data_IF_015530103232
#
_entry.id   IF_015530103232
#
_cell.length_a   1.000
_cell.length_b   1.000
_cell.length_c   1.000
_cell.angle_alpha   90.00
_cell.angle_beta   90.00
_cell.angle_gamma   90.00
#
_symmetry.space_group_name_H-M   'P 1'
#
loop_
_entity.id
_entity.type
_entity.pdbx_description
1 polymer ?
#
# COMPACT_ATOMS: atom_id res chain seq x y z
N UNK A 1 -28.86 -9.56 -3.96
CA UNK A 1 -28.71 -9.10 -5.40
C UNK A 1 -29.34 -8.36 -6.57
N UNK A 2 -29.39 -7.48 -6.91
CA UNK A 2 -30.29 -6.94 -8.29
C UNK A 2 -29.14 -6.69 -9.56
N UNK A 3 -29.94 -7.33 -10.62
CA UNK A 3 -29.31 -6.85 -11.94
C UNK A 3 -30.10 -5.77 -12.78
N UNK A 4 -29.43 -5.02 -13.30
CA UNK A 4 -30.07 -4.08 -13.98
C UNK A 4 -29.06 -3.95 -15.37
N UNK A 5 -29.74 -4.60 -16.54
CA UNK A 5 -29.31 -5.03 -17.40
C UNK A 5 -27.53 -5.36 -17.77
N UNK A 6 -26.52 -4.75 -17.68
CA UNK A 6 -25.52 -5.43 -17.74
C UNK A 6 -24.85 -4.99 -16.21
N UNK A 7 -25.50 -4.93 -15.31
CA UNK A 7 -25.07 -4.32 -13.92
C UNK A 7 -25.40 -4.85 -13.17
N UNK A 8 -24.49 -5.59 -12.30
CA UNK A 8 -24.85 -6.32 -11.23
C UNK A 8 -24.59 -5.78 -9.63
N UNK A 9 -25.67 -5.58 -8.63
CA UNK A 9 -25.48 -4.99 -7.55
C UNK A 9 -25.45 -5.95 -6.10
N UNK A 10 -24.28 -5.84 -5.64
CA UNK A 10 -24.64 -6.88 -4.56
C UNK A 10 -24.81 -6.07 -2.92
N UNK A 11 -25.62 -6.18 -2.08
CA UNK A 11 -26.35 -6.13 -1.00
C UNK A 11 -26.49 -4.19 -1.16
N UNK A 12 -26.57 -3.74 -2.32
CA UNK A 12 -26.54 -2.15 -2.96
C UNK A 12 -27.74 -2.26 -3.92
N UNK A 13 -28.30 -0.56 -3.75
CA UNK A 13 -29.63 -0.73 -4.29
C UNK A 13 -29.48 -0.11 -6.23
N UNK A 14 -28.49 0.59 -5.86
CA UNK A 14 -27.87 1.24 -7.59
C UNK A 14 -26.01 0.79 -7.32
N UNK A 15 -25.32 1.09 -9.31
CA UNK A 15 -23.90 0.46 -8.94
C UNK A 15 -23.05 1.96 -9.14
N UNK A 16 -23.66 3.31 -9.13
CA UNK A 16 -23.11 4.69 -9.15
C UNK A 16 -22.52 4.50 -10.93
N UNK A 17 -23.03 3.80 -12.20
CA UNK A 17 -22.02 3.68 -12.95
C UNK A 17 -21.15 2.50 -13.14
N UNK A 18 -20.45 1.41 -11.60
CA UNK A 18 -19.46 0.49 -12.44
C UNK A 18 -20.42 -1.06 -12.85
N UNK A 19 -20.14 -1.56 -13.68
CA UNK A 19 -20.56 -2.75 -13.91
C UNK A 19 -21.00 -3.79 -12.40
N UNK A 20 -20.17 -3.73 -11.79
CA UNK A 20 -20.17 -4.49 -10.24
C UNK A 20 -20.05 -3.27 -9.06
N UNK A 21 -20.83 -3.71 -8.26
CA UNK A 21 -20.96 -2.86 -6.92
C UNK A 21 -21.63 -4.04 -5.98
N UNK A 22 -20.49 -3.59 -4.86
CA UNK A 22 -20.97 -4.27 -3.33
C UNK A 22 -20.54 -4.02 -2.35
N UNK A 23 -21.63 -3.35 -1.78
CA UNK A 23 -21.83 -3.03 -0.48
C UNK A 23 -21.81 -4.50 0.43
N UNK A 24 -20.84 -4.19 1.64
CA UNK A 24 -20.44 -4.83 2.79
C UNK A 24 -19.20 -6.03 2.78
N UNK A 25 -18.47 -5.37 1.16
CA UNK A 25 -17.33 -5.74 1.32
C UNK A 25 -17.07 -6.87 0.26
N UNK A 26 -15.54 -7.09 0.03
CA UNK A 26 -15.33 -8.66 -0.70
C UNK A 26 -14.53 -9.10 -0.67
N UNK A 27 -14.59 -10.63 -0.28
CA UNK A 27 -13.74 -11.62 0.23
C UNK A 27 -12.86 -11.87 -0.83
N UNK A 28 -11.69 -12.04 -1.27
CA UNK A 28 -10.81 -12.98 -2.14
C UNK A 28 -9.75 -13.78 -1.57
N UNK A 29 -9.24 -14.22 -2.83
CA UNK A 29 -7.81 -15.13 -2.53
C UNK A 29 -6.92 -13.82 -2.87
N UNK A 30 -7.12 -13.57 -4.10
CA UNK A 30 -6.69 -12.26 -4.32
C UNK A 30 -6.78 -11.30 -5.68
N UNK A 31 -6.80 -10.21 -5.78
CA UNK A 31 -6.61 -9.19 -6.45
C UNK A 31 -6.05 -9.05 -7.85
N UNK A 32 -6.22 -9.22 -9.31
CA UNK A 32 -5.33 -8.97 -10.33
C UNK A 32 -5.84 -7.33 -11.03
N UNK A 33 -5.15 -6.62 -11.26
CA UNK A 33 -5.70 -5.54 -11.92
C UNK A 33 -4.95 -5.60 -13.31
N UNK A 34 -5.77 -5.21 -14.78
CA UNK A 34 -5.15 -5.77 -15.92
C UNK A 34 -5.01 -4.47 -16.63
N UNK A 35 -5.29 -3.26 -16.22
CA UNK A 35 -5.07 -2.15 -17.13
C UNK A 35 -4.61 -0.82 -16.31
N UNK A 36 -3.24 -0.93 -16.07
CA UNK A 36 -2.33 -0.29 -15.36
C UNK A 36 -1.63 0.20 -16.82
N UNK A 37 -1.09 1.76 -16.23
CA UNK A 37 -0.57 2.09 -17.41
C UNK A 37 0.62 3.26 -16.67
N UNK A 38 1.60 4.14 -17.39
CA UNK A 38 2.31 4.99 -16.86
C UNK A 38 2.94 4.76 -15.14
N UNK A 39 3.37 3.40 -15.31
CA UNK A 39 3.95 2.88 -14.18
C UNK A 39 4.62 4.23 -13.76
N UNK A 40 5.77 4.28 -12.37
CA UNK A 40 5.90 5.67 -11.66
C UNK A 40 7.56 5.70 -12.25
N UNK A 41 8.27 4.69 -13.15
CA UNK A 41 9.72 4.44 -13.76
C UNK A 41 10.26 6.07 -14.13
N UNK A 42 9.39 7.06 -14.32
CA UNK A 42 10.14 8.46 -14.78
C UNK A 42 10.31 9.46 -13.86
N UNK A 43 10.14 8.89 -12.44
CA UNK A 43 10.57 9.60 -11.02
C UNK A 43 12.27 9.61 -11.24
N UNK A 44 12.63 8.23 -12.02
CA UNK A 44 14.39 8.22 -12.26
C UNK A 44 15.15 9.10 -13.33
N UNK A 45 13.86 9.24 -13.99
CA UNK A 45 14.36 10.27 -15.33
C UNK A 45 15.22 11.34 -15.14
N UNK A 46 16.56 11.85 -16.09
CA UNK A 46 17.07 12.76 -16.09
C UNK A 46 15.81 14.09 -15.60
N UNK A 47 14.96 14.22 -16.55
CA UNK A 47 14.39 15.49 -16.79
C UNK A 47 13.03 15.82 -15.45
N UNK A 48 12.75 14.49 -14.82
CA UNK A 48 11.77 14.61 -13.83
C UNK A 48 12.30 15.67 -12.50
N UNK A 49 11.13 16.54 -12.12
CA UNK A 49 11.09 18.05 -11.63
C UNK A 49 10.57 17.55 -10.14
N UNK A 50 11.95 17.37 -9.53
CA UNK A 50 11.85 16.78 -8.07
C UNK A 50 11.49 18.20 -7.41
N UNK A 51 10.31 18.60 -6.10
CA UNK A 51 10.46 19.18 -5.32
C UNK A 51 11.74 19.70 -4.48
N UNK A 52 12.24 20.94 -4.07
CA UNK A 52 13.07 21.04 -3.11
C UNK A 52 12.77 20.73 -1.65
N UNK A 53 13.39 19.73 -0.72
CA UNK A 53 12.53 19.86 0.71
C UNK A 53 12.29 20.82 1.38
N UNK A 54 12.88 21.89 0.74
CA UNK A 54 11.82 23.05 1.56
C UNK A 54 10.76 23.66 0.41
N UNK A 55 10.87 23.02 -0.38
CA UNK A 55 9.33 23.37 -1.86
C UNK A 55 8.28 22.50 -0.64
N UNK A 56 8.98 21.10 -0.78
CA UNK A 56 7.93 19.80 -0.58
C UNK A 56 7.43 20.94 1.51
N UNK A 57 8.00 20.59 2.28
CA UNK A 57 7.44 21.44 3.29
C UNK A 57 6.52 22.44 3.08
N UNK A 58 7.25 23.93 2.49
CA UNK A 58 6.23 24.50 1.94
C UNK A 58 4.89 24.32 1.62
N UNK A 59 4.66 23.36 0.74
CA UNK A 59 3.62 22.75 0.61
C UNK A 59 3.02 21.84 1.23
N UNK A 60 3.44 21.13 2.10
CA UNK A 60 2.87 19.99 3.22
C UNK A 60 1.93 21.10 4.26
N UNK A 61 3.00 22.02 4.59
CA UNK A 61 2.16 23.11 5.42
C UNK A 61 0.77 23.76 4.73
N UNK A 62 0.87 23.99 3.06
CA UNK A 62 -0.07 24.77 2.69
C UNK A 62 -1.53 23.52 2.65
N UNK A 63 -1.16 22.36 2.76
CA UNK A 63 -2.19 21.41 1.90
C UNK A 63 -2.67 20.21 2.71
N UNK A 64 -1.52 20.64 3.57
CA UNK A 64 -1.62 19.10 4.80
C UNK A 64 -1.66 17.53 4.35
N UNK A 65 -1.52 17.26 2.90
CA UNK A 65 -1.05 15.78 2.32
C UNK A 65 0.25 16.22 1.35
N UNK A 66 0.46 15.04 1.11
CA UNK A 66 1.66 15.43 -0.16
C UNK A 66 1.73 15.79 -1.31
N UNK A 67 1.93 16.23 -2.27
CA UNK A 67 2.15 16.47 -3.39
C UNK A 67 1.91 15.39 -4.32
N UNK A 68 0.76 15.68 -5.65
CA UNK A 68 -0.35 14.52 -6.15
C UNK A 68 -0.82 13.57 -5.97
N UNK A 69 -1.02 12.99 -3.98
CA UNK A 69 -2.24 12.71 -3.38
C UNK A 69 -3.18 13.31 -3.25
N UNK A 70 -4.37 12.50 -3.42
CA UNK A 70 -5.38 12.99 -2.87
C UNK A 70 -6.21 13.63 -1.48
N UNK A 71 -6.60 14.58 -0.84
CA UNK A 71 -6.59 15.02 0.30
C UNK A 71 -7.51 13.40 1.02
N UNK A 72 -7.34 13.83 2.45
CA UNK A 72 -8.55 12.93 2.89
C UNK A 72 -9.79 13.52 2.81
N UNK A 73 -10.12 14.61 2.74
CA UNK A 73 -11.52 14.91 1.96
C UNK A 73 -11.56 14.82 0.88
N UNK A 74 -11.27 14.67 0.01
CA UNK A 74 -11.55 14.43 -1.43
C UNK A 74 -11.65 12.37 -1.27
N UNK A 75 -10.16 11.50 -0.43
CA UNK A 75 -10.90 10.03 -0.12
C UNK A 75 -12.23 9.48 0.71
N UNK A 76 -12.25 10.92 1.54
CA UNK A 76 -13.64 10.39 2.28
C UNK A 76 -14.55 10.75 1.12
N UNK A 77 -14.81 11.48 0.55
CA UNK A 77 -16.51 11.78 -0.35
C UNK A 77 -15.95 10.97 -1.82
N UNK A 78 -14.98 10.69 -2.28
CA UNK A 78 -15.10 10.10 -3.44
C UNK A 78 -14.38 8.68 -3.53
N UNK A 79 -13.75 8.42 -2.61
CA UNK A 79 -12.88 7.02 -2.55
C UNK A 79 -11.64 7.06 -3.27
N UNK A 80 -11.29 6.27 -3.58
CA UNK A 80 -10.27 5.69 -4.76
C UNK A 80 -10.11 5.10 -5.38
N UNK A 81 -9.49 4.85 -6.63
CA UNK A 81 -9.30 4.01 -7.52
C UNK A 81 -7.92 2.93 -6.95
N UNK A 82 -8.33 1.84 -6.45
CA UNK A 82 -6.36 1.09 -5.99
C UNK A 82 -5.37 0.97 -6.50
N UNK A 83 -6.09 0.73 -7.71
CA UNK A 83 -4.50 0.42 -9.12
C UNK A 83 -3.61 2.11 -8.81
N UNK A 84 -4.81 3.97 -9.27
CA UNK A 84 -4.19 4.39 -9.37
C UNK A 84 -3.53 5.04 -8.06
N UNK A 85 -3.78 4.46 -6.96
CA UNK A 85 -3.26 4.79 -5.15
C UNK A 85 -1.73 3.89 -5.13
N UNK A 86 -1.82 2.59 -5.83
CA UNK A 86 -1.07 1.97 -5.62
C UNK A 86 0.49 2.65 -6.33
N UNK A 87 0.05 3.00 -7.84
CA UNK A 87 0.83 3.70 -8.01
C UNK A 87 1.24 5.16 -7.44
N UNK A 88 0.37 6.05 -7.26
CA UNK A 88 1.29 7.11 -6.47
C UNK A 88 1.86 6.69 -5.09
N UNK A 89 1.62 6.14 -4.43
CA UNK A 89 2.29 5.41 -3.54
C UNK A 89 3.62 4.61 -3.36
N UNK A 90 3.54 4.43 -5.25
CA UNK A 90 4.99 3.74 -5.20
C UNK A 90 5.67 5.19 -6.02
N UNK A 91 5.09 6.29 -6.50
CA UNK A 91 5.54 7.56 -7.00
C UNK A 91 6.62 7.84 -5.50
N UNK A 92 5.87 7.87 -4.64
CA UNK A 92 6.51 8.45 -3.04
C UNK A 92 7.94 7.79 -2.61
N UNK A 93 7.84 6.70 -3.01
CA UNK A 93 8.72 5.67 -2.73
C UNK A 93 10.05 6.25 -3.12
N UNK A 94 9.94 6.47 -4.67
CA UNK A 94 10.83 6.31 -5.62
C UNK A 94 11.58 8.45 -5.26
N UNK A 95 10.59 9.18 -5.04
CA UNK A 95 10.48 10.01 -4.82
C UNK A 95 11.66 10.27 -2.92
N UNK A 96 11.01 9.56 -2.29
CA UNK A 96 11.70 9.27 -0.90
C UNK A 96 13.14 8.78 -1.26
N UNK A 97 13.43 7.80 -2.30
CA UNK A 97 14.91 7.02 -2.38
C UNK A 97 15.59 8.12 -2.64
N UNK A 98 15.13 9.01 -3.82
CA UNK A 98 15.80 10.10 -4.61
C UNK A 98 16.41 11.04 -3.18
N UNK A 99 15.65 11.73 -2.26
CA UNK A 99 15.50 12.26 -1.01
C UNK A 99 16.35 11.88 -0.17
N UNK A 100 16.81 10.65 -0.14
CA UNK A 100 17.87 9.87 0.78
C UNK A 100 19.07 9.64 0.33
N UNK A 101 19.48 9.38 -1.45
CA UNK A 101 20.59 9.50 -1.88
C UNK A 101 21.14 10.98 -2.03
N UNK A 102 20.40 12.00 -2.12
CA UNK A 102 20.91 13.58 -1.89
C UNK A 102 21.26 14.05 -0.61
N UNK A 103 20.71 13.77 0.44
CA UNK A 103 20.97 13.94 1.65
C UNK A 103 22.11 13.15 2.09
N UNK A 104 22.77 11.79 1.99
CA UNK A 104 23.78 11.21 1.30
C UNK A 104 24.82 11.79 1.16
N UNK A 105 25.03 12.31 -0.13
CA UNK A 105 25.84 12.72 -0.67
C UNK A 105 26.23 13.91 0.22
N UNK A 106 25.34 14.77 0.47
CA UNK A 106 25.47 16.56 1.37
C UNK A 106 25.88 15.60 2.71
N UNK A 107 25.58 14.64 3.13
CA UNK A 107 26.42 14.20 4.35
C UNK A 107 28.10 13.72 4.27
N UNK A 108 27.84 12.92 2.77
CA UNK A 108 29.71 12.90 2.50
C UNK A 108 30.42 14.07 2.19
N UNK A 109 29.98 14.80 1.67
CA UNK A 109 30.68 16.08 0.98
C UNK A 109 30.98 16.71 2.79
N UNK A 110 29.78 16.91 3.36
CA UNK A 110 30.01 17.96 4.98
C UNK A 110 31.33 16.85 5.90
N UNK A 111 31.03 15.62 5.50
CA UNK A 111 32.47 14.48 6.14
C UNK A 111 33.60 14.74 5.98
N UNK A 112 34.01 14.84 4.39
CA UNK A 112 34.81 15.23 4.07
C UNK A 112 35.36 16.56 4.11
N UNK A 113 34.49 17.46 4.32
CA UNK A 113 35.21 18.92 4.51
C UNK A 113 35.57 19.06 6.39
N UNK A 114 35.04 18.19 6.72
CA UNK A 114 35.42 17.91 8.45
C UNK A 114 36.93 17.23 8.99
N UNK A 115 36.53 16.01 7.50
CA UNK A 115 37.84 15.53 7.99
C UNK A 115 37.23 13.91 8.75
N UNK A 116 36.40 14.32 8.88
CA UNK A 116 35.56 13.16 9.93
C UNK A 116 35.29 11.80 8.67
N UNK A 117 35.02 10.80 8.92
CA UNK A 117 34.91 9.44 8.19
C UNK A 117 33.72 9.63 9.01
N UNK A 118 32.61 9.88 8.79
CA UNK A 118 31.39 9.17 9.35
C UNK A 118 31.44 7.53 8.95
N UNK A 119 30.83 7.00 10.34
CA UNK A 119 30.98 5.25 10.60
C UNK A 119 29.72 5.30 9.27
N UNK A 120 30.27 4.05 8.32
CA UNK A 120 29.10 4.15 6.68
C UNK A 120 28.27 3.08 7.68
N UNK A 121 27.36 3.61 8.06
CA UNK A 121 26.17 2.61 9.08
C UNK A 121 27.06 1.92 10.79
N UNK A 122 26.08 0.51 10.95
CA UNK A 122 26.68 -0.08 12.09
C UNK A 122 27.74 -0.93 11.55
N UNK A 123 28.41 -1.48 12.55
CA UNK A 123 29.67 -2.22 11.64
C UNK A 123 29.32 -3.28 11.03
N UNK A 124 27.96 -3.46 11.47
CA UNK A 124 27.35 -5.36 10.60
C UNK A 124 27.08 -5.04 9.36
N UNK A 125 26.03 -3.35 8.91
CA UNK A 125 25.98 -2.95 7.66
C UNK A 125 27.06 -3.28 6.67
N UNK A 126 28.04 -2.44 7.08
CA UNK A 126 29.56 -1.69 5.94
C UNK A 126 30.01 -3.53 6.64
N UNK A 127 29.86 -4.27 7.12
CA UNK A 127 31.01 -5.94 6.98
C UNK A 127 29.78 -6.62 5.93
N UNK A 128 28.81 -6.75 5.54
CA UNK A 128 27.79 -6.78 5.04
C UNK A 128 26.92 -8.13 6.10
N UNK A 129 27.49 -7.64 6.79
CA UNK A 129 26.52 -9.07 8.36
C UNK A 129 25.69 -8.57 7.93
N UNK A 130 24.74 -7.31 8.35
CA UNK A 130 23.78 -6.71 7.67
C UNK A 130 22.80 -7.20 6.26
N UNK A 131 22.82 -8.71 6.16
CA UNK A 131 22.23 -8.66 4.81
C UNK A 131 20.74 -8.13 5.69
N UNK A 132 20.18 -7.16 4.91
CA UNK A 132 18.91 -7.16 4.62
C UNK A 132 18.49 -8.15 3.63
N UNK A 133 18.02 -9.35 4.73
CA UNK A 133 17.60 -10.24 4.27
C UNK A 133 16.56 -10.13 2.85
N UNK A 134 17.13 -9.95 1.50
CA UNK A 134 16.09 -9.46 0.10
C UNK A 134 15.62 -10.94 0.16
N UNK A 135 14.36 -10.48 0.78
CA UNK A 135 13.56 -11.51 0.15
C UNK A 135 13.02 -11.21 -1.02
N UNK A 136 13.91 -11.50 -2.37
CA UNK A 136 13.85 -11.19 -3.96
C UNK A 136 12.87 -12.61 -4.31
N UNK A 137 11.54 -11.37 -3.87
CA UNK A 137 10.05 -12.53 -4.82
C UNK A 137 10.68 -11.80 -5.86
N UNK A 138 10.53 -13.09 -7.08
CA UNK A 138 10.51 -13.00 -8.25
C UNK A 138 8.86 -12.63 -8.71
N UNK A 139 8.66 -11.39 -8.53
CA UNK A 139 7.45 -10.62 -8.60
C UNK A 139 6.81 -10.71 -9.90
N UNK A 140 7.92 -10.22 -11.51
CA UNK A 140 7.31 -10.76 -12.37
C UNK A 140 6.97 -12.32 -13.25
N UNK A 141 7.08 -13.34 -12.22
CA UNK A 141 6.74 -14.91 -11.99
C UNK A 141 5.65 -14.75 -11.91
N UNK A 142 5.12 -13.95 -10.46
CA UNK A 142 3.94 -14.05 -10.21
C UNK A 142 2.95 -13.02 -10.86
N UNK A 143 3.38 -11.94 -11.32
CA UNK A 143 2.65 -11.53 -12.15
C UNK A 143 1.74 -12.32 -14.15
N UNK A 144 3.17 -13.37 -14.36
CA UNK A 144 2.75 -14.07 -15.29
C UNK A 144 2.23 -15.02 -15.41
N UNK A 145 2.10 -15.72 -13.80
CA UNK A 145 1.62 -16.66 -13.44
C UNK A 145 0.03 -17.04 -13.84
N UNK A 146 -1.22 -17.54 -14.06
CA UNK A 146 -2.39 -18.05 -14.17
C UNK A 146 -2.28 -18.14 -12.44
N UNK A 147 -3.11 -17.87 -11.05
CA UNK A 147 -3.50 -18.28 -10.18
C UNK A 147 -3.46 -19.66 -10.11
N UNK A 148 -2.68 -20.35 -10.17
CA UNK A 148 -2.08 -21.77 -10.05
C UNK A 148 -2.19 -22.05 -8.39
N UNK A 149 -3.09 -23.14 -7.63
CA UNK A 149 -3.24 -23.71 -6.20
C UNK A 149 -2.14 -24.15 -6.13
N UNK A 150 -1.16 -23.54 -5.57
CA UNK A 150 -0.35 -23.79 -4.52
C UNK A 150 0.06 -22.87 -3.76
N UNK A 151 0.34 -22.51 -2.13
CA UNK A 151 -0.39 -23.20 -1.32
C UNK A 151 -1.57 -22.66 -0.48
N UNK A 152 -1.96 -23.21 0.33
CA UNK A 152 -3.27 -22.75 0.64
C UNK A 152 -2.81 -22.47 2.21
N UNK A 153 -3.53 -21.11 2.54
CA UNK A 153 -4.82 -21.27 4.08
C UNK A 153 -5.55 -19.47 4.22
N UNK A 154 -6.70 -19.26 3.81
CA UNK A 154 -7.85 -19.17 4.80
C UNK A 154 -8.35 -20.07 4.55
N UNK A 155 -8.71 -20.79 5.75
CA UNK A 155 -8.54 -22.15 5.93
C UNK A 155 -10.02 -23.15 5.40
N UNK A 156 -9.97 -23.23 4.75
CA UNK A 156 -11.25 -24.20 3.65
C UNK A 156 -12.44 -23.21 3.57
N UNK A 157 -12.53 -22.44 2.33
CA UNK A 157 -13.79 -21.89 1.95
C UNK A 157 -14.27 -23.23 1.24
N UNK A 158 -15.08 -24.15 2.35
CA UNK A 158 -14.70 -25.47 2.77
C UNK A 158 -15.82 -26.52 1.55
N UNK A 159 -14.61 -27.05 0.88
CA UNK A 159 -14.75 -28.77 -0.13
C UNK A 159 -14.90 -28.13 -1.65
N UNK A 160 -13.64 -28.56 -2.33
CA UNK A 160 -13.85 -28.50 -4.01
C UNK A 160 -14.87 -29.61 -4.11
N UNK A 161 -16.49 -29.39 -4.80
CA UNK A 161 -17.11 -30.17 -5.24
C UNK A 161 -16.41 -30.49 -6.80
N UNK A 162 -15.79 -31.55 -6.91
CA UNK A 162 -14.98 -32.14 -8.26
C UNK A 162 -16.10 -31.98 -9.07
N UNK A 163 -15.16 -31.15 -10.09
CA UNK A 163 -15.72 -30.32 -11.37
C UNK A 163 -15.37 -31.74 -12.55
N UNK A 164 -16.76 -32.52 -12.35
CA UNK A 164 -17.23 -32.80 -13.76
C UNK A 164 -17.86 -32.18 -14.57
N UNK A 165 -17.84 -31.81 -15.39
CA UNK A 165 -18.59 -30.85 -16.27
C UNK A 165 -19.77 -31.44 -16.92
N UNK A 166 -21.15 -30.93 -16.22
CA UNK A 166 -22.02 -31.18 -17.21
C UNK A 166 -22.69 -29.78 -17.41
N UNK A 167 -23.77 -29.65 -18.72
CA UNK A 167 -23.74 -28.55 -19.29
C UNK A 167 -24.46 -27.53 -18.33
N UNK A 168 -25.31 -28.08 -16.84
CA UNK A 168 -26.46 -28.02 -16.10
C UNK A 168 -25.54 -26.94 -15.22
N UNK A 169 -24.10 -26.86 -14.88
CA UNK A 169 -23.44 -26.44 -13.63
C UNK A 169 -23.20 -25.30 -13.56
N UNK A 170 -23.68 -24.09 -14.38
CA UNK A 170 -23.36 -22.79 -13.65
C UNK A 170 -23.77 -22.34 -12.32
N UNK A 171 -24.92 -23.22 -12.00
CA UNK A 171 -25.52 -22.81 -10.42
C UNK A 171 -25.27 -23.77 -9.72
N UNK A 172 -23.71 -24.36 -9.70
CA UNK A 172 -22.88 -24.90 -8.65
C UNK A 172 -22.15 -24.63 -8.20
N UNK A 173 -21.59 -23.30 -9.18
CA UNK A 173 -20.17 -23.03 -8.79
C UNK A 173 -20.76 -21.02 -7.91
N UNK A 174 -21.82 -20.64 -8.33
CA UNK A 174 -22.43 -19.32 -7.45
C UNK A 174 -23.76 -19.82 -6.67
N UNK A 175 -23.14 -19.59 -5.22
CA UNK A 175 -24.12 -19.78 -4.43
C UNK A 175 -24.82 -18.45 -3.51
N UNK A 176 -26.43 -18.46 -3.79
CA UNK A 176 -26.25 -17.35 -3.19
C UNK A 176 -27.41 -17.66 -1.70
N UNK A 177 -26.82 -17.27 -0.74
CA UNK A 177 -27.42 -17.51 0.97
C UNK A 177 -28.75 -16.31 1.32
N UNK A 178 -29.02 -15.81 0.67
CA UNK A 178 -29.97 -14.35 0.82
C UNK A 178 -28.89 -13.60 1.98
N UNK A 179 -28.04 -13.63 2.34
CA UNK A 179 -27.12 -12.98 2.83
C UNK A 179 -25.94 -12.14 2.05
N UNK A 180 -25.52 -12.91 1.17
CA UNK A 180 -24.34 -12.91 0.14
C UNK A 180 -24.45 -13.78 -0.68
N UNK A 181 -23.68 -13.67 -1.98
CA UNK A 181 -22.78 -14.12 -3.46
C UNK A 181 -21.69 -14.78 -3.10
N UNK A 182 -21.41 -16.00 -3.05
CA UNK A 182 -20.44 -16.92 -3.18
C UNK A 182 -20.01 -17.26 -4.90
N UNK A 183 -18.55 -17.51 -5.21
CA UNK A 183 -18.31 -17.99 -6.24
C UNK A 183 -17.24 -18.47 -5.88
N UNK A 184 -17.16 -20.05 -6.02
CA UNK A 184 -16.45 -20.57 -6.10
C UNK A 184 -16.18 -20.61 -4.33
N UNK A 185 -17.38 -20.17 -3.34
CA UNK A 185 -16.81 -19.84 -2.23
C UNK A 185 -18.07 -20.37 -1.64
N UNK A 186 -18.29 -20.80 -0.13
CA UNK A 186 -19.39 -20.94 0.20
C UNK A 186 -18.69 -21.59 1.67
N UNK A 187 -19.06 -21.28 2.99
CA UNK A 187 -19.68 -20.03 3.30
C UNK A 187 -19.08 -18.57 2.72
N UNK A 188 -19.56 -17.59 2.81
CA UNK A 188 -19.83 -16.08 2.49
C UNK A 188 -18.75 -15.35 3.39
N UNK A 189 -18.22 -15.88 4.77
CA UNK A 189 -17.53 -15.69 5.45
C UNK A 189 -17.91 -14.30 6.21
N UNK A 190 -19.42 -13.68 6.22
CA UNK A 190 -19.48 -12.33 6.25
C UNK A 190 -19.39 -11.35 5.46
N UNK A 191 -18.99 -11.62 4.78
CA UNK A 191 -18.79 -10.67 3.44
C UNK A 191 -20.12 -10.83 2.74
N UNK A 192 -20.51 -9.86 1.86
CA UNK A 192 -21.58 -9.45 0.70
C UNK A 192 -20.81 -10.44 -0.81
N UNK A 193 -19.94 -10.50 -0.85
CA UNK A 193 -19.24 -11.29 -2.13
C UNK A 193 -18.40 -11.87 -1.49
N UNK A 194 -17.65 -13.26 -1.59
CA UNK A 194 -16.90 -14.15 -1.71
C UNK A 194 -16.32 -14.57 -2.88
N UNK A 195 -15.09 -14.58 -3.77
CA UNK A 195 -14.88 -15.38 -4.20
C UNK A 195 -13.35 -15.99 -4.07
N UNK A 196 -13.38 -17.29 -4.62
CA UNK A 196 -12.09 -18.49 -4.28
C UNK A 196 -11.77 -18.37 -5.75
N UNK A 197 -9.85 -18.76 -5.58
CA UNK A 197 -8.88 -18.21 -6.29
C UNK A 197 -8.74 -16.57 -6.88
N UNK A 198 -9.54 -15.67 -6.97
CA UNK A 198 -9.18 -14.38 -7.43
C UNK A 198 -10.08 -13.38 -8.18
N UNK A 199 -9.75 -12.45 -8.52
CA UNK A 199 -10.83 -11.34 -9.16
C UNK A 199 -9.92 -10.65 -10.03
N UNK A 200 -9.91 -10.87 -11.19
CA UNK A 200 -9.30 -10.41 -12.47
C UNK A 200 -10.12 -8.64 -12.98
N UNK A 201 -10.04 -8.01 -12.73
CA UNK A 201 -10.74 -6.48 -12.99
C UNK A 201 -9.71 -5.46 -13.94
N UNK A 202 -10.30 -4.57 -14.65
CA UNK A 202 -9.93 -3.42 -14.81
C UNK A 202 -9.35 -2.63 -13.63
N UNK A 203 -9.84 -2.63 -12.71
CA UNK A 203 -9.35 -1.49 -11.77
C UNK A 203 -10.83 -2.26 -10.20
N UNK A 204 -9.97 -1.71 -9.45
CA UNK A 204 -11.25 -1.36 -7.91
C UNK A 204 -11.33 -0.26 -7.53
N UNK A 205 -12.38 0.10 -7.25
CA UNK A 205 -13.13 1.77 -6.62
C UNK A 205 -13.11 1.14 -5.21
N UNK A 206 -12.20 1.92 -4.53
CA UNK A 206 -12.74 2.01 -3.35
C UNK A 206 -13.53 2.99 -2.37
N UNK A 207 -15.27 2.66 -1.91
CA UNK A 207 -15.55 3.64 -1.74
C UNK A 207 -15.41 3.75 -0.07
N UNK A 208 -16.12 4.88 0.82
CA UNK A 208 -16.34 4.91 1.81
C UNK A 208 -15.17 4.86 3.13
N UNK A 209 -13.93 5.56 2.52
CA UNK A 209 -12.69 5.43 3.36
C UNK A 209 -12.73 6.60 4.16
N UNK A 210 -12.31 5.98 5.51
CA UNK A 210 -12.28 6.49 6.65
C UNK A 210 -10.64 6.56 7.34
N UNK A 211 -10.58 7.85 8.05
CA UNK A 211 -9.11 7.87 9.15
C UNK A 211 -8.15 8.19 7.88
N UNK A 212 -8.01 8.19 7.13
CA UNK A 212 -6.56 8.85 5.44
C UNK A 212 -5.98 9.33 6.27
N UNK A 213 -4.66 9.30 5.89
CA UNK A 213 -3.05 9.91 7.14
C UNK A 213 -3.22 11.39 7.28
N UNK A 214 -3.46 12.01 6.32
CA UNK A 214 -3.52 13.35 6.40
C UNK A 214 -3.53 14.67 7.62
N UNK A 215 -3.70 13.48 8.90
CA UNK A 215 -3.30 13.79 9.92
C UNK A 215 -1.80 13.88 10.48
N UNK A 216 -0.92 13.18 9.89
CA UNK A 216 0.32 13.12 9.91
C UNK A 216 0.96 14.52 9.94
N UNK A 217 0.25 15.07 9.25
CA UNK A 217 1.07 16.72 8.88
C UNK A 217 0.29 17.93 10.07
N UNK A 218 -0.67 17.62 11.37
CA UNK A 218 -1.21 18.02 11.91
C UNK A 218 -0.24 18.80 13.37
N UNK A 219 -0.32 20.01 13.26
CA UNK A 219 0.43 20.82 14.58
C UNK A 219 0.68 19.80 15.45
N UNK A 220 -0.31 18.96 15.92
CA UNK A 220 -0.03 18.09 17.27
C UNK A 220 0.03 16.59 17.37
N UNK A 221 0.57 16.34 15.73
CA UNK A 221 1.28 14.69 15.59
C UNK A 221 2.11 14.64 16.58
N UNK A 222 2.16 13.64 16.87
CA UNK A 222 3.32 13.50 17.67
C UNK A 222 4.24 12.33 17.02
N UNK A 223 5.20 12.23 15.61
CA UNK A 223 6.44 11.78 15.30
C UNK A 223 6.88 11.38 16.53
N UNK A 224 7.24 9.88 16.17
CA UNK A 224 8.39 9.42 16.99
C UNK A 224 9.82 9.32 17.09
N UNK A 225 9.95 10.08 17.82
CA UNK A 225 11.69 9.91 17.47
C UNK A 225 12.49 9.04 17.17
N UNK A 226 13.31 9.10 16.09
CA UNK A 226 14.14 8.07 15.14
C UNK A 226 14.57 6.73 16.49
N UNK A 227 15.25 7.17 17.83
CA UNK A 227 15.63 6.51 18.76
C UNK A 227 15.04 5.72 19.04
N UNK A 228 13.43 6.14 19.82
CA UNK A 228 12.46 5.38 20.01
C UNK A 228 11.73 4.07 19.45
N UNK A 229 11.97 4.54 17.92
CA UNK A 229 11.17 3.97 16.91
C UNK A 229 12.36 3.40 17.02
N UNK A 230 13.78 3.37 16.50
CA UNK A 230 14.73 2.40 16.57
C UNK A 230 14.39 1.03 17.46
N UNK A 231 14.69 1.64 18.68
CA UNK A 231 14.25 0.31 20.04
C UNK A 231 12.20 -0.17 19.78
N UNK A 232 11.31 0.59 18.66
CA UNK A 232 10.42 -0.13 18.98
C UNK A 232 11.19 -1.44 18.28
N UNK A 233 11.60 -0.94 16.91
CA UNK A 233 11.58 -2.04 15.94
C UNK A 233 12.71 -3.24 16.68
N UNK A 234 13.34 -3.00 17.00
CA UNK A 234 14.06 -4.15 18.05
C UNK A 234 13.76 -5.07 18.57
N UNK A 235 12.79 -4.03 18.77
CA UNK A 235 11.36 -5.41 20.30
C UNK A 235 10.65 -5.84 19.27
N UNK A 236 9.56 -5.28 18.65
CA UNK A 236 8.94 -5.62 18.11
C UNK A 236 9.11 -6.35 16.54
N UNK A 237 9.70 -6.45 15.56
CA UNK A 237 10.03 -6.74 14.63
C UNK A 237 9.26 -6.53 13.53
N UNK A 238 8.55 -5.05 13.57
CA UNK A 238 7.50 -4.81 12.81
C UNK A 238 7.63 -2.98 12.61
N UNK A 239 7.06 -2.24 11.89
CA UNK A 239 6.65 -0.64 12.12
C UNK A 239 5.49 -0.75 13.42
N UNK A 240 5.66 0.78 14.02
CA UNK A 240 4.34 1.13 15.00
C UNK A 240 3.26 0.91 13.85
N UNK A 241 1.47 0.43 14.46
CA UNK A 241 0.77 0.72 13.68
C UNK A 241 0.32 -0.54 12.14
N UNK A 242 1.37 -0.88 11.78
CA UNK A 242 1.69 -2.23 10.95
C UNK A 242 0.96 -3.30 11.89
N UNK A 243 0.31 -4.26 10.97
CA UNK A 243 0.27 -5.83 11.57
C UNK A 243 1.68 -6.58 11.40
N UNK A 244 1.39 -7.24 12.31
CA UNK A 244 2.14 -8.63 12.23
C UNK A 244 1.91 -9.48 10.87
N UNK A 245 3.14 -10.17 10.99
CA UNK A 245 2.53 -10.94 9.70
C UNK A 245 2.27 -11.88 9.55
N UNK A 246 1.83 -12.44 10.98
CA UNK A 246 1.34 -13.95 11.77
C UNK A 246 0.34 -13.12 11.58
N UNK A 247 -0.47 -12.33 12.45
CA UNK A 247 -1.69 -11.95 12.28
C UNK A 247 -2.32 -11.65 10.61
N UNK A 248 -1.64 -11.12 9.80
CA UNK A 248 -1.85 -10.68 8.29
C UNK A 248 -2.56 -12.36 7.57
N UNK A 249 -1.56 -13.09 7.47
CA UNK A 249 -1.40 -14.40 7.43
C UNK A 249 -2.57 -15.58 7.60
N UNK A 250 -2.94 -15.14 9.20
CA UNK A 250 -3.96 -15.92 9.76
C UNK A 250 -5.73 -14.76 9.13
N UNK A 251 -5.36 -13.77 9.30
CA UNK A 251 -7.18 -13.26 9.04
C UNK A 251 -6.99 -11.81 8.03
N UNK A 252 -6.08 -12.49 6.94
CA UNK A 252 -5.94 -11.49 5.46
C UNK A 252 -5.66 -9.98 6.48
N UNK A 253 -5.78 -8.93 5.24
CA UNK A 253 -6.05 -7.74 5.89
C UNK A 253 -7.08 -6.77 4.66
N UNK A 254 -7.04 -5.40 4.83
CA UNK A 254 -8.37 -4.55 4.80
C UNK A 254 -7.37 -4.04 3.52
N UNK A 255 -7.70 -4.05 2.37
CA UNK A 255 -6.31 -3.26 1.04
C UNK A 255 -6.86 -1.81 1.80
N UNK A 256 -8.03 -1.25 1.70
CA UNK A 256 -7.85 0.40 1.95
C UNK A 256 -7.86 0.77 3.74
N UNK A 257 -7.36 0.01 4.36
CA UNK A 257 -6.67 0.19 5.56
C UNK A 257 -5.02 0.32 5.74
N UNK A 258 -4.82 -1.15 4.65
CA UNK A 258 -2.99 -0.91 4.26
C UNK A 258 -2.63 -0.16 3.53
N UNK A 259 -3.63 0.57 2.66
CA UNK A 259 -3.23 1.76 1.98
C UNK A 259 -2.96 3.11 2.55
N UNK A 260 -3.96 3.51 3.50
CA UNK A 260 -3.81 4.27 4.96
C UNK A 260 -2.55 4.30 5.42
N UNK A 261 -2.41 2.92 6.22
CA UNK A 261 -0.70 2.81 6.95
C UNK A 261 -0.06 3.03 6.28
N UNK A 262 0.03 2.52 5.23
CA UNK A 262 1.39 2.40 4.27
C UNK A 262 1.89 4.30 3.96
N UNK A 263 0.57 4.90 3.42
CA UNK A 263 0.99 6.52 3.10
C UNK A 263 1.16 6.81 4.44
N UNK A 264 0.77 6.69 5.40
CA UNK A 264 0.95 7.77 6.85
C UNK A 264 2.55 7.07 7.50
N UNK A 265 3.17 5.94 6.78
CA UNK A 265 4.30 5.73 6.94
C UNK A 265 5.32 6.49 6.13
N UNK A 266 4.34 6.92 4.55
CA UNK A 266 5.52 7.99 3.60
C UNK A 266 5.48 9.10 4.05
N UNK A 267 4.52 9.83 4.90
CA UNK A 267 3.84 10.74 6.04
C UNK A 267 5.34 10.75 6.41
N UNK A 268 5.22 10.22 7.37
CA UNK A 268 6.52 10.33 8.78
C UNK A 268 7.58 10.24 8.01
N UNK A 269 8.05 9.15 7.16
CA UNK A 269 9.20 9.30 6.76
C UNK A 269 9.76 10.49 6.01
N UNK A 270 8.76 11.53 5.66
CA UNK A 270 9.02 12.31 4.63
C UNK A 270 8.95 13.67 6.26
N UNK A 271 8.80 13.51 7.23
CA UNK A 271 8.78 14.25 7.97
C UNK A 271 10.32 14.09 8.61
N UNK A 272 10.60 12.82 8.78
CA UNK A 272 12.11 12.71 9.14
C UNK A 272 12.85 13.90 7.98
N UNK A 273 12.93 12.77 7.04
CA UNK A 273 13.52 14.06 6.13
C UNK A 273 14.07 15.27 5.87
N UNK A 274 12.57 16.30 6.30
CA UNK A 274 12.38 17.63 6.60
C UNK A 274 13.19 17.67 7.53
N UNK A 275 13.06 16.70 8.64
CA UNK A 275 13.85 17.27 9.76
C UNK A 275 15.55 17.23 10.03
N UNK A 276 15.89 16.13 9.02
CA UNK A 276 17.34 15.53 8.73
C UNK A 276 17.68 16.63 7.70
N UNK A 277 17.32 17.15 6.69
CA UNK A 277 17.61 18.09 5.67
C UNK A 277 17.81 19.81 6.68
N UNK A 278 17.13 20.12 7.80
CA UNK A 278 17.22 21.26 8.81
C UNK A 278 18.43 21.22 9.47
N UNK A 279 18.70 19.87 9.76
CA UNK A 279 20.30 19.48 10.73
C UNK A 279 21.13 20.16 10.07
N UNK A 280 21.35 19.09 8.74
CA UNK A 280 22.07 19.11 7.49
C UNK A 280 22.65 20.62 7.29
N UNK A 281 21.52 21.68 6.82
CA UNK A 281 21.94 22.94 6.40
C UNK A 281 21.98 23.81 7.88
N UNK A 282 21.60 23.34 8.91
CA UNK A 282 22.29 24.44 10.04
C UNK A 282 23.75 23.67 10.27
N UNK A 283 24.22 22.48 10.44
CA UNK A 283 25.80 21.92 10.50
C UNK A 283 26.61 23.13 9.14
N UNK A 284 26.18 22.76 8.32
CA UNK A 284 26.42 23.50 6.89
C UNK A 284 26.61 25.01 6.87
N UNK A 285 25.84 25.36 7.95
CA UNK A 285 25.58 27.18 7.97
C UNK A 285 26.86 27.25 9.26
N UNK A 286 27.16 26.58 9.96
CA UNK A 286 28.32 26.92 11.25
C UNK A 286 30.05 26.85 10.66
N UNK A 287 30.02 26.44 9.27
CA UNK A 287 31.07 26.28 9.02
C UNK A 287 32.27 27.73 8.41
#
# INVERSE_FOLDING_TARGET
>A
MYCDGDNVGIAIGQTSGYRLAVAGGILSEGVKVSSVSNWPDYVFSDDYAMLSLEGLRAYIRANKHLPGLPSATTIAREGYSLSEMDKLLMEKVEELTLYIIDQESELQSLSGELGVILPVADEEIASGKTVYKSHNVDIETHLKAPTQKEERTFRDMASPRSLEASPAALCDVISCDGEGVGIGADPVEGYRLAVSGGILTDDIQVASVANWPDYVFEADYKLRNLSSLSAYIAREGHLPGIPQAQLVEQKGYRLEVMDGLLLEKIEELTLYLIQQERQLTFLESRQ
#
